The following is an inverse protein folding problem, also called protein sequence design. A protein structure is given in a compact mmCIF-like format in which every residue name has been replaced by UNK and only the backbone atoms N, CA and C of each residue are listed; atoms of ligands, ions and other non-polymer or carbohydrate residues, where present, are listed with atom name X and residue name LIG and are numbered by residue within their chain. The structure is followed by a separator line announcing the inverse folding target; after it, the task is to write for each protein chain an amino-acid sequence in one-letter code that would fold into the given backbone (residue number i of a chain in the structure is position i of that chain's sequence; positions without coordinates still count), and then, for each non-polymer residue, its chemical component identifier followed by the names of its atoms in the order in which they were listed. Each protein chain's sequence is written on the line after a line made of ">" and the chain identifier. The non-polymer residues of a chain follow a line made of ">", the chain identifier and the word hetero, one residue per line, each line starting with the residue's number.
data_IF_287591182684
#
_entry.id   IF_287591182684
#
_cell.length_a   1.000
_cell.length_b   1.000
_cell.length_c   1.000
_cell.angle_alpha   90.00
_cell.angle_beta   90.00
_cell.angle_gamma   90.00
#
_symmetry.space_group_name_H-M   'P 1'
#
loop_
_entity.id
_entity.type
_entity.pdbx_description
1 polymer ?
#
# COMPACT_ATOMS: atom_id res chain seq x y z
N UNK A 1 17.52 -8.54 -24.22
CA UNK A 1 17.00 -7.49 -25.46
C UNK A 1 17.79 -6.65 -25.34
N UNK A 2 19.09 -6.34 -26.02
CA UNK A 2 20.09 -4.50 -26.01
C UNK A 2 19.06 -3.83 -26.15
N UNK A 3 19.35 -2.78 -24.96
CA UNK A 3 19.01 -1.47 -24.90
C UNK A 3 19.34 -0.86 -26.38
N UNK A 4 18.08 -0.48 -27.17
CA UNK A 4 17.85 0.61 -28.39
C UNK A 4 18.63 1.65 -27.49
N UNK A 5 19.70 2.31 -28.54
CA UNK A 5 20.03 3.57 -28.03
C UNK A 5 18.90 4.64 -28.40
N UNK A 6 18.60 4.50 -27.08
CA UNK A 6 16.76 5.51 -26.87
C UNK A 6 17.61 6.92 -27.10
N UNK A 7 17.35 7.67 -28.54
CA UNK A 7 17.29 9.17 -28.68
C UNK A 7 16.61 10.13 -28.00
N UNK A 8 17.43 10.60 -27.32
CA UNK A 8 16.42 12.09 -26.53
C UNK A 8 15.85 12.61 -27.51
N UNK A 9 14.76 13.32 -27.08
CA UNK A 9 14.41 14.31 -27.55
C UNK A 9 14.79 15.88 -27.36
N UNK A 10 14.76 16.78 -28.38
CA UNK A 10 15.65 18.16 -28.86
C UNK A 10 15.02 18.59 -27.57
N UNK A 11 14.07 19.04 -27.43
CA UNK A 11 13.66 20.19 -25.72
C UNK A 11 14.10 19.67 -24.71
N UNK A 12 14.39 18.22 -24.58
CA UNK A 12 15.02 17.57 -23.35
C UNK A 12 16.58 17.73 -23.24
N UNK A 13 16.85 17.63 -24.63
CA UNK A 13 18.49 17.89 -24.42
C UNK A 13 18.89 19.68 -24.36
N UNK A 14 17.83 20.95 -24.75
CA UNK A 14 18.03 21.88 -24.86
C UNK A 14 18.02 22.15 -22.79
N UNK A 15 16.84 21.42 -22.63
CA UNK A 15 16.63 21.29 -21.07
C UNK A 15 17.46 21.36 -20.22
N UNK A 16 18.71 20.04 -20.60
CA UNK A 16 19.56 19.47 -19.41
C UNK A 16 21.10 20.59 -19.90
N UNK A 17 21.23 21.12 -20.80
CA UNK A 17 22.20 22.28 -21.16
C UNK A 17 22.13 23.64 -20.35
N UNK A 18 21.02 23.56 -20.40
CA UNK A 18 20.04 24.66 -19.43
C UNK A 18 20.35 24.79 -18.45
N UNK A 19 20.03 23.71 -17.25
CA UNK A 19 20.30 22.90 -16.05
C UNK A 19 21.36 22.79 -15.73
N UNK A 20 22.39 22.48 -16.39
CA UNK A 20 23.68 22.41 -15.86
C UNK A 20 24.64 23.42 -15.92
N UNK A 21 24.35 24.54 -16.86
CA UNK A 21 24.79 25.70 -16.90
C UNK A 21 24.06 26.75 -15.57
N UNK A 22 23.20 26.20 -14.87
CA UNK A 22 22.56 27.54 -14.41
C UNK A 22 22.73 27.34 -12.56
N UNK A 23 22.99 28.75 -12.30
CA UNK A 23 23.85 28.84 -10.90
C UNK A 23 23.12 27.85 -9.54
N UNK A 24 21.88 27.54 -10.33
CA UNK A 24 21.24 27.09 -8.64
C UNK A 24 22.18 25.18 -8.83
N UNK A 25 22.51 24.82 -9.97
CA UNK A 25 22.94 23.88 -9.60
C UNK A 25 24.92 23.81 -9.29
N UNK A 26 25.21 25.08 -8.63
CA UNK A 26 26.76 25.54 -8.67
C UNK A 26 27.03 24.29 -7.99
N UNK A 27 27.97 23.97 -7.88
CA UNK A 27 28.94 22.67 -6.65
C UNK A 27 28.12 21.37 -7.13
N UNK A 28 27.35 21.15 -7.85
CA UNK A 28 26.97 19.64 -8.06
C UNK A 28 27.59 18.52 -8.71
N UNK A 29 28.28 17.76 -8.02
CA UNK A 29 29.66 17.07 -8.45
C UNK A 29 29.79 16.09 -9.93
N UNK A 30 30.52 16.36 -10.68
CA UNK A 30 30.57 15.91 -11.90
C UNK A 30 29.35 15.92 -13.01
N UNK A 31 29.37 16.91 -13.31
CA UNK A 31 28.01 17.27 -14.48
C UNK A 31 28.19 16.25 -16.12
N UNK A 32 29.52 16.32 -16.47
CA UNK A 32 29.68 15.72 -17.39
C UNK A 32 30.84 14.76 -17.23
N UNK A 33 30.96 13.97 -18.26
CA UNK A 33 32.23 12.91 -18.48
C UNK A 33 33.60 13.85 -19.29
N UNK A 34 34.31 12.93 -19.34
CA UNK A 34 35.73 13.82 -20.42
C UNK A 34 35.66 13.63 -21.29
N UNK A 35 34.13 13.34 -21.82
CA UNK A 35 33.92 13.47 -23.60
C UNK A 35 33.11 14.60 -23.51
N UNK A 36 32.54 15.27 -22.52
CA UNK A 36 32.03 16.51 -21.99
C UNK A 36 30.55 16.03 -22.39
N UNK A 37 30.23 14.71 -22.57
CA UNK A 37 28.65 14.53 -22.29
C UNK A 37 27.99 14.42 -20.80
N UNK A 38 27.04 14.94 -20.78
CA UNK A 38 26.15 15.50 -19.66
C UNK A 38 25.38 14.09 -19.03
N UNK A 39 26.33 13.72 -17.39
CA UNK A 39 26.08 13.34 -16.66
C UNK A 39 24.63 12.96 -15.64
N UNK A 40 23.57 12.72 -16.68
CA UNK A 40 22.56 13.22 -16.18
C UNK A 40 21.99 12.27 -14.97
N UNK A 41 21.94 10.66 -15.23
CA UNK A 41 21.51 9.39 -14.50
C UNK A 41 22.93 8.93 -13.66
N UNK A 42 22.79 9.16 -12.35
CA UNK A 42 23.75 8.04 -11.76
C UNK A 42 22.97 7.27 -10.95
N UNK A 43 23.58 6.05 -10.23
CA UNK A 43 23.03 5.13 -9.59
C UNK A 43 23.83 5.34 -8.13
N UNK A 44 22.60 5.98 -7.15
CA UNK A 44 22.93 5.95 -5.66
C UNK A 44 24.14 5.32 -4.96
N UNK A 45 24.03 3.97 -5.44
CA UNK A 45 25.62 3.50 -5.18
C UNK A 45 26.68 4.10 -5.38
N UNK A 46 26.83 4.50 -6.54
CA UNK A 46 28.12 4.77 -7.44
C UNK A 46 28.77 5.72 -6.48
N UNK A 47 30.22 5.94 -6.24
CA UNK A 47 30.51 7.04 -5.78
C UNK A 47 30.22 8.43 -6.16
N UNK A 48 30.07 8.32 -7.59
CA UNK A 48 29.49 9.65 -7.59
C UNK A 48 27.98 9.75 -7.05
N UNK A 49 27.47 8.92 -7.26
CA UNK A 49 25.81 9.22 -6.57
C UNK A 49 25.72 9.13 -5.23
N UNK A 50 27.11 8.89 -4.37
CA UNK A 50 26.78 8.92 -3.12
C UNK A 50 27.56 10.88 -2.82
N UNK A 51 28.38 11.57 -3.82
CA UNK A 51 28.78 12.45 -3.74
C UNK A 51 27.52 13.66 -4.27
N UNK A 52 26.46 12.88 -5.09
CA UNK A 52 25.72 13.96 -5.40
C UNK A 52 24.49 13.58 -4.48
N UNK A 53 23.90 12.42 -3.75
CA UNK A 53 23.40 12.49 -2.83
C UNK A 53 23.76 13.17 -1.12
N UNK A 54 25.02 13.33 -1.04
CA UNK A 54 25.36 14.36 0.11
C UNK A 54 25.16 16.16 -0.68
N UNK A 55 25.38 16.22 -1.74
CA UNK A 55 25.15 17.79 -2.61
C UNK A 55 23.67 17.91 -1.97
N UNK A 56 22.65 16.87 -2.55
CA UNK A 56 21.35 17.12 -1.89
C UNK A 56 21.03 17.31 -0.32
N UNK A 57 21.81 16.88 0.28
CA UNK A 57 21.90 16.56 1.63
C UNK A 57 21.97 18.21 1.90
N UNK A 58 23.25 18.56 1.95
CA UNK A 58 23.53 19.50 2.14
C UNK A 58 22.58 20.90 1.94
N UNK A 59 21.93 20.80 0.73
CA UNK A 59 21.06 21.83 0.21
C UNK A 59 19.94 21.65 0.86
N UNK A 60 19.23 20.21 1.63
CA UNK A 60 18.19 20.17 2.33
C UNK A 60 18.63 21.29 3.68
N UNK A 61 19.94 20.87 4.14
CA UNK A 61 20.18 21.38 5.37
C UNK A 61 19.97 23.41 5.42
N UNK A 62 20.97 23.14 3.97
CA UNK A 62 21.24 24.99 3.93
C UNK A 62 19.42 25.75 3.72
N UNK A 63 18.85 25.01 2.97
CA UNK A 63 17.49 25.79 2.47
C UNK A 63 16.52 25.72 3.74
N UNK A 64 16.57 24.51 4.88
CA UNK A 64 15.82 24.01 6.13
C UNK A 64 14.43 23.37 5.17
N UNK A 65 14.66 22.68 4.36
CA UNK A 65 13.46 22.18 3.56
C UNK A 65 13.62 20.94 4.25
N UNK A 66 12.44 20.03 4.01
CA UNK A 66 12.16 18.70 4.85
C UNK A 66 12.45 17.09 3.84
N UNK A 67 13.20 17.55 2.46
CA UNK A 67 13.34 16.59 2.41
C UNK A 67 14.03 17.32 0.56
N UNK A 68 14.55 16.01 -0.02
CA UNK A 68 15.15 16.38 -1.26
C UNK A 68 14.18 17.55 -2.91
N UNK A 69 13.33 16.74 -2.43
CA UNK A 69 12.09 16.12 -3.41
C UNK A 69 11.23 18.34 -3.35
N UNK A 70 11.48 18.48 -1.82
CA UNK A 70 11.18 20.05 -2.05
C UNK A 70 12.49 21.11 -2.10
N UNK A 71 13.64 20.78 -2.38
CA UNK A 71 14.42 21.04 -2.75
C UNK A 71 14.35 21.03 -4.13
N UNK A 72 14.33 19.51 -4.95
CA UNK A 72 14.34 19.83 -6.40
C UNK A 72 13.47 20.87 -6.89
N UNK A 73 12.07 21.07 -6.26
CA UNK A 73 11.06 22.20 -6.85
C UNK A 73 11.72 23.68 -6.04
N UNK A 74 12.75 23.70 -5.26
CA UNK A 74 12.99 25.08 -5.16
C UNK A 74 14.09 25.17 -5.43
N UNK A 75 15.10 24.44 -6.46
CA UNK A 75 16.07 24.84 -6.73
C UNK A 75 15.58 24.94 -8.29
N UNK A 76 14.48 24.51 -8.74
CA UNK A 76 14.54 24.70 -10.05
C UNK A 76 14.50 25.94 -10.99
N UNK A 77 14.67 26.25 -11.98
CA UNK A 77 14.62 27.31 -12.18
C UNK A 77 13.49 28.15 -12.46
N UNK A 78 13.41 29.72 -11.91
CA UNK A 78 11.98 30.14 -12.11
C UNK A 78 11.61 30.50 -13.99
N UNK A 79 12.85 30.93 -14.08
CA UNK A 79 12.76 30.85 -15.87
C UNK A 79 12.18 29.62 -16.84
N UNK A 80 11.66 28.59 -16.37
CA UNK A 80 10.61 27.48 -17.34
C UNK A 80 9.55 27.36 -16.16
N UNK A 81 9.26 28.58 -15.62
CA UNK A 81 7.77 28.68 -14.94
C UNK A 81 7.53 26.88 -14.57
N UNK A 82 8.12 26.23 -13.75
CA UNK A 82 7.94 24.90 -12.68
C UNK A 82 8.02 23.53 -14.23
N UNK A 83 7.82 23.95 -15.42
CA UNK A 83 7.92 22.97 -16.52
C UNK A 83 9.25 22.40 -16.56
N UNK A 84 9.14 21.24 -16.70
CA UNK A 84 10.44 20.44 -17.53
C UNK A 84 9.80 19.48 -18.24
N UNK A 85 10.43 19.62 -19.57
CA UNK A 85 10.20 18.61 -20.87
C UNK A 85 10.22 16.87 -20.51
N UNK A 86 9.74 16.26 -21.58
CA UNK A 86 9.73 14.77 -21.22
C UNK A 86 11.02 14.21 -22.39
N UNK A 87 11.90 13.53 -21.72
CA UNK A 87 12.73 12.63 -22.61
C UNK A 87 11.91 11.93 -23.73
N UNK A 88 11.41 11.55 -23.88
CA UNK A 88 10.55 10.77 -25.18
C UNK A 88 9.49 11.74 -26.00
N UNK A 89 8.82 12.21 -25.66
CA UNK A 89 7.62 13.24 -26.66
C UNK A 89 8.07 14.62 -26.52
N UNK A 90 8.79 14.90 -25.71
CA UNK A 90 8.92 16.46 -25.19
C UNK A 90 8.28 17.16 -24.43
N UNK A 91 7.17 16.73 -24.09
CA UNK A 91 6.24 17.24 -23.43
C UNK A 91 6.19 17.91 -22.48
N UNK A 92 6.22 19.30 -22.08
CA UNK A 92 6.54 19.57 -21.23
C UNK A 92 5.48 19.61 -19.71
N UNK A 93 5.80 19.43 -18.78
CA UNK A 93 4.48 18.85 -17.36
C UNK A 93 5.01 19.98 -16.38
N UNK A 94 4.56 20.25 -14.94
CA UNK A 94 4.83 21.08 -14.22
C UNK A 94 5.18 19.96 -12.80
N UNK A 95 6.64 20.56 -12.40
CA UNK A 95 6.61 19.95 -11.11
C UNK A 95 5.92 19.95 -9.98
N UNK A 96 4.99 20.79 -10.28
CA UNK A 96 4.18 21.22 -8.87
C UNK A 96 2.89 20.08 -8.69
N UNK A 97 2.46 19.82 -7.74
CA UNK A 97 1.09 19.48 -7.77
C UNK A 97 0.05 20.13 -8.18
N UNK A 98 -0.62 20.47 -9.71
CA UNK A 98 -1.24 20.95 -10.03
C UNK A 98 -2.43 20.08 -11.20
N UNK A 99 -2.31 18.68 -10.88
CA UNK A 99 -2.92 18.09 -12.26
C UNK A 99 -3.85 17.02 -11.24
N UNK A 100 -5.31 17.05 -11.34
CA UNK A 100 -6.42 16.42 -10.50
C UNK A 100 -6.08 14.45 -10.36
N UNK A 101 -5.70 13.97 -9.72
CA UNK A 101 -5.36 12.50 -9.98
C UNK A 101 -6.70 11.75 -10.69
N UNK A 102 -6.29 10.19 -10.67
CA UNK A 102 -7.62 9.53 -10.93
C UNK A 102 -8.78 9.25 -10.33
N UNK A 103 -8.92 9.84 -9.32
CA UNK A 103 -9.82 9.39 -9.02
C UNK A 103 -10.47 10.51 -8.75
N UNK A 104 -9.48 11.76 -8.44
CA UNK A 104 -10.59 13.39 -8.62
C UNK A 104 -10.72 14.08 -9.82
N UNK A 105 -10.02 13.29 -10.81
CA UNK A 105 -10.99 13.01 -12.41
C UNK A 105 -12.59 12.52 -12.25
N UNK A 106 -12.18 11.61 -11.75
CA UNK A 106 -13.88 10.36 -11.41
C UNK A 106 -14.80 11.42 -11.01
N UNK A 107 -14.25 12.00 -9.61
CA UNK A 107 -15.08 12.63 -8.85
C UNK A 107 -15.98 13.71 -9.64
N UNK A 108 -14.96 14.74 -10.19
CA UNK A 108 -15.21 15.94 -11.39
C UNK A 108 -16.08 15.32 -11.97
N UNK A 109 -16.04 14.35 -13.21
CA UNK A 109 -17.21 13.68 -14.10
C UNK A 109 -18.21 13.18 -13.49
N UNK A 110 -18.18 13.03 -12.06
CA UNK A 110 -19.37 12.47 -11.96
C UNK A 110 -20.21 13.81 -11.66
N UNK A 111 -19.83 14.80 -10.99
CA UNK A 111 -20.73 16.32 -10.29
C UNK A 111 -20.95 17.04 -11.68
N UNK A 112 -20.08 17.32 -12.25
CA UNK A 112 -19.76 18.47 -13.19
C UNK A 112 -20.27 17.51 -15.02
N UNK A 113 -20.00 16.33 -14.62
CA UNK A 113 -20.60 15.77 -15.89
C UNK A 113 -19.71 15.99 -17.37
N UNK A 114 -18.46 16.91 -16.96
CA UNK A 114 -17.49 17.04 -17.68
C UNK A 114 -16.36 15.89 -17.59
N UNK A 115 -15.39 15.25 -18.70
CA UNK A 115 -14.84 14.39 -19.03
C UNK A 115 -12.88 15.52 -19.03
N UNK A 116 -12.20 14.98 -18.21
CA UNK A 116 -10.82 15.77 -18.60
C UNK A 116 -9.95 14.13 -18.41
N UNK A 117 -8.82 14.67 -19.37
CA UNK A 117 -7.91 13.56 -19.74
C UNK A 117 -6.49 14.28 -18.54
N UNK A 118 -6.18 12.83 -17.96
CA UNK A 118 -5.12 12.61 -17.24
C UNK A 118 -3.31 13.61 -17.59
N UNK A 119 -3.46 14.69 -16.96
CA UNK A 119 -2.25 15.45 -17.21
C UNK A 119 -1.99 16.54 -18.26
N UNK A 120 -3.59 16.55 -18.93
CA UNK A 120 -3.51 17.67 -19.92
C UNK A 120 -3.77 18.89 -19.08
N UNK A 121 -5.07 19.12 -18.17
CA UNK A 121 -5.25 20.47 -17.69
C UNK A 121 -5.02 20.15 -16.48
N UNK A 122 -4.35 21.47 -15.41
CA UNK A 122 -4.06 22.00 -14.29
C UNK A 122 -5.63 22.04 -13.77
N UNK A 123 -5.67 21.91 -12.05
CA UNK A 123 -7.02 22.04 -11.74
C UNK A 123 -7.26 23.76 -12.05
N UNK A 124 -6.52 24.89 -11.74
CA UNK A 124 -6.52 26.18 -12.29
C UNK A 124 -7.61 25.97 -13.82
N UNK A 125 -6.71 25.48 -14.45
CA UNK A 125 -7.27 25.29 -15.98
C UNK A 125 -8.90 24.60 -16.14
N UNK A 126 -8.89 23.53 -15.14
CA UNK A 126 -10.42 22.77 -14.94
C UNK A 126 -11.48 23.86 -14.27
N UNK A 127 -11.14 24.44 -13.25
CA UNK A 127 -11.86 25.35 -13.02
C UNK A 127 -11.92 26.79 -13.36
N UNK A 128 -11.30 27.63 -14.28
CA UNK A 128 -11.92 28.39 -15.94
C UNK A 128 -12.23 27.57 -15.96
N UNK A 129 -12.22 26.64 -17.06
CA UNK A 129 -13.46 25.72 -18.03
C UNK A 129 -14.52 25.65 -17.07
N UNK A 130 -14.58 24.87 -16.36
CA UNK A 130 -16.14 24.99 -15.64
C UNK A 130 -16.85 26.11 -15.10
N UNK A 131 -15.98 27.42 -14.79
CA UNK A 131 -16.39 28.35 -14.36
C UNK A 131 -17.18 29.28 -15.46
N UNK A 132 -16.68 29.35 -17.00
CA UNK A 132 -17.16 29.33 -18.06
C UNK A 132 -18.49 28.95 -19.01
N UNK A 133 -18.26 27.48 -18.17
CA UNK A 133 -19.18 26.61 -18.99
C UNK A 133 -20.95 26.55 -17.59
N UNK A 134 -20.56 27.03 -16.30
CA UNK A 134 -21.78 26.80 -14.95
C UNK A 134 -21.41 27.93 -14.83
N UNK A 135 -21.13 29.22 -14.37
CA UNK A 135 -21.04 30.24 -13.76
C UNK A 135 -21.12 29.94 -12.09
N UNK A 136 -21.67 30.32 -11.28
CA UNK A 136 -21.21 30.23 -10.04
C UNK A 136 -21.26 29.49 -9.57
N UNK A 137 -22.23 27.96 -10.19
CA UNK A 137 -21.92 26.55 -9.65
C UNK A 137 -20.92 26.13 -9.59
N UNK A 138 -19.47 26.83 -10.64
CA UNK A 138 -18.38 26.02 -10.35
C UNK A 138 -17.48 26.21 -8.82
N UNK A 139 -18.37 26.64 -7.88
CA UNK A 139 -18.34 26.77 -6.28
C UNK A 139 -18.20 25.41 -5.88
N UNK A 140 -19.51 25.12 -5.67
CA UNK A 140 -20.52 23.63 -5.05
C UNK A 140 -19.54 23.16 -5.93
N UNK A 141 -19.67 22.92 -7.19
CA UNK A 141 -18.95 21.53 -7.61
C UNK A 141 -17.59 21.40 -6.85
N UNK A 142 -16.74 22.38 -7.07
CA UNK A 142 -15.16 22.22 -6.25
C UNK A 142 -15.49 21.89 -4.43
N UNK A 143 -16.43 22.56 -4.20
CA UNK A 143 -16.68 22.12 -2.71
C UNK A 143 -17.28 20.91 -2.31
N UNK A 144 -17.92 20.49 -2.95
CA UNK A 144 -18.04 18.70 -3.82
C UNK A 144 -17.20 17.80 -3.74
N UNK A 145 -16.28 18.29 -5.00
CA UNK A 145 -15.07 17.13 -5.10
C UNK A 145 -13.65 17.35 -3.98
N UNK A 146 -13.97 18.70 -3.64
CA UNK A 146 -12.33 18.42 -2.76
C UNK A 146 -12.84 18.83 -1.12
N UNK A 147 -14.22 18.79 -1.01
CA UNK A 147 -14.97 18.70 0.35
C UNK A 147 -14.71 20.07 1.20
N UNK A 148 -14.96 21.43 0.50
CA UNK A 148 -14.24 22.46 1.04
C UNK A 148 -15.02 22.60 1.97
N UNK A 149 -14.46 23.64 3.30
CA UNK A 149 -15.57 23.83 4.14
C UNK A 149 -16.58 25.37 3.82
N UNK A 150 -17.95 25.25 4.41
CA UNK A 150 -18.39 26.27 3.38
C UNK A 150 -18.08 28.17 4.07
N UNK A 151 -17.42 27.94 5.81
CA UNK A 151 -16.32 28.99 5.48
C UNK A 151 -15.52 29.71 4.69
N UNK A 152 -14.89 28.97 3.65
CA UNK A 152 -14.17 29.29 2.79
C UNK A 152 -14.98 30.13 1.84
N UNK A 153 -14.85 31.35 1.54
CA UNK A 153 -15.36 32.49 0.56
C UNK A 153 -15.50 31.74 -1.33
N UNK A 154 -16.74 32.11 -1.60
CA UNK A 154 -16.60 31.60 -3.49
C UNK A 154 -16.02 32.97 -3.93
N UNK A 155 -14.83 33.01 -4.02
CA UNK A 155 -13.45 33.08 -4.65
C UNK A 155 -12.79 32.51 -5.20
N UNK A 156 -12.16 32.64 -6.21
CA UNK A 156 -11.38 31.44 -7.45
C UNK A 156 -10.20 31.48 -6.61
N UNK A 157 -9.39 32.57 -5.88
CA UNK A 157 -8.20 32.86 -5.19
C UNK A 157 -8.66 31.91 -4.20
N UNK A 158 -9.80 31.84 -3.22
CA UNK A 158 -9.97 31.50 -1.81
C UNK A 158 -10.24 29.86 -2.06
N UNK A 159 -10.84 29.59 -3.19
CA UNK A 159 -10.73 28.14 -3.28
C UNK A 159 -9.65 27.05 -3.77
N UNK A 160 -9.11 27.88 -4.65
CA UNK A 160 -7.85 27.49 -5.29
C UNK A 160 -6.84 27.10 -4.41
N UNK A 161 -7.10 28.60 -2.95
CA UNK A 161 -5.52 28.38 -2.46
C UNK A 161 -5.92 27.05 -1.02
N UNK A 162 -7.30 27.16 -0.97
CA UNK A 162 -7.46 26.08 -0.03
C UNK A 162 -7.46 24.47 -1.06
N UNK A 163 -7.34 24.45 -1.66
CA UNK A 163 -6.98 23.27 -2.63
C UNK A 163 -5.65 22.79 -2.72
N UNK A 164 -4.50 24.06 -2.70
CA UNK A 164 -3.86 23.78 -2.77
C UNK A 164 -2.56 23.46 -1.68
N UNK A 165 -3.38 24.27 -0.60
CA UNK A 165 -3.26 23.65 0.71
C UNK A 165 -3.75 22.31 1.68
N UNK A 166 -4.49 22.07 1.36
CA UNK A 166 -5.54 21.30 2.12
C UNK A 166 -5.90 20.05 1.59
N UNK A 167 -5.41 20.20 0.30
CA UNK A 167 -5.85 18.63 -0.29
C UNK A 167 -4.48 18.63 -1.58
N UNK A 168 -4.04 18.69 -1.29
CA UNK A 168 -1.96 17.73 -2.16
C UNK A 168 -2.62 16.55 -2.50
N UNK A 169 -3.27 16.12 -1.64
CA UNK A 169 -3.22 14.28 -1.88
C UNK A 169 -4.31 13.68 -2.91
N UNK A 170 -5.31 14.78 -3.58
CA UNK A 170 -6.00 14.86 -4.36
C UNK A 170 -5.71 15.47 -6.05
N UNK A 171 -4.05 15.83 -5.62
CA UNK A 171 -3.93 16.14 -6.67
C UNK A 171 -2.27 15.55 -7.19
N UNK A 172 -1.70 15.82 -8.53
CA UNK A 172 0.07 14.80 -8.68
C UNK A 172 0.58 16.19 -9.08
N UNK A 173 2.18 15.84 -9.35
CA UNK A 173 2.97 16.36 -10.44
C UNK A 173 2.85 15.55 -11.70
N UNK A 174 3.13 16.83 -12.93
CA UNK A 174 3.35 16.09 -13.85
C UNK A 174 5.02 15.23 -14.14
N UNK A 175 5.18 15.87 -13.05
CA UNK A 175 7.03 15.42 -13.26
C UNK A 175 7.10 14.62 -11.57
N UNK A 176 7.42 13.72 -11.71
CA UNK A 176 7.91 12.89 -10.25
C UNK A 176 9.10 13.39 -9.65
N UNK A 177 9.40 13.37 -9.24
CA UNK A 177 10.96 13.97 -8.07
C UNK A 177 11.18 12.65 -7.99
N UNK A 178 13.05 12.58 -8.19
CA UNK A 178 13.60 11.31 -8.23
C UNK A 178 15.31 11.92 -7.86
N UNK A 179 15.70 12.59 -6.92
CA UNK A 179 16.71 12.62 -5.95
C UNK A 179 17.39 11.83 -5.28
N UNK A 180 18.55 10.72 -5.27
CA UNK A 180 20.10 12.09 -5.92
C UNK A 180 19.98 11.23 -7.39
N UNK A 181 18.96 10.45 -8.10
CA UNK A 181 19.78 9.59 -8.81
C UNK A 181 19.74 10.50 -10.44
N UNK A 182 18.47 11.60 -10.45
CA UNK A 182 18.48 12.58 -11.56
C UNK A 182 19.25 14.00 -11.13
N UNK A 183 20.11 14.68 -11.99
CA UNK A 183 21.16 15.54 -11.73
C UNK A 183 19.85 16.54 -11.62
N UNK A 184 18.88 16.88 -11.99
CA UNK A 184 17.79 17.86 -11.77
C UNK A 184 16.79 17.83 -10.69
N UNK A 185 16.99 16.26 -10.11
CA UNK A 185 16.09 15.98 -9.15
C UNK A 185 14.82 15.36 -9.50
N UNK A 186 14.59 15.51 -11.05
CA UNK A 186 13.39 15.12 -11.04
C UNK A 186 13.42 13.53 -12.31
N UNK A 187 12.26 12.80 -12.17
CA UNK A 187 12.48 11.71 -13.23
C UNK A 187 12.58 12.29 -15.01
N UNK A 188 13.36 11.33 -15.69
CA UNK A 188 13.34 11.77 -17.23
C UNK A 188 12.06 11.48 -17.63
N UNK A 189 11.56 10.59 -17.60
CA UNK A 189 10.27 10.37 -18.13
C UNK A 189 9.19 11.19 -16.93
N UNK A 190 8.14 12.09 -17.88
CA UNK A 190 7.29 13.10 -17.23
C UNK A 190 6.04 11.57 -17.40
N UNK A 191 4.92 11.99 -16.44
CA UNK A 191 3.89 11.50 -16.50
C UNK A 191 2.90 11.12 -18.05
N UNK A 192 3.10 11.80 -18.78
CA UNK A 192 2.88 11.40 -20.03
C UNK A 192 2.75 10.51 -20.91
N UNK A 193 4.48 10.12 -20.59
CA UNK A 193 5.08 8.35 -21.39
C UNK A 193 5.75 7.74 -19.81
N UNK A 194 5.58 8.19 -18.84
CA UNK A 194 6.44 7.15 -17.48
C UNK A 194 5.57 5.63 -17.83
N UNK A 195 3.94 6.13 -17.47
CA UNK A 195 3.47 4.60 -17.37
C UNK A 195 4.08 3.51 -18.68
N UNK A 196 4.71 3.94 -19.97
CA UNK A 196 5.10 3.01 -21.12
C UNK A 196 6.39 2.59 -20.84
N UNK A 197 7.25 3.87 -20.31
CA UNK A 197 8.71 3.90 -20.67
C UNK A 197 9.44 3.05 -19.30
N UNK A 198 9.00 3.37 -18.44
CA UNK A 198 9.38 3.40 -16.87
C UNK A 198 9.21 1.61 -16.53
N UNK A 199 9.95 0.51 -16.94
CA UNK A 199 9.34 -0.89 -16.85
C UNK A 199 9.52 -1.29 -15.54
N UNK A 200 9.99 -0.62 -14.18
CA UNK A 200 9.16 -0.72 -13.43
C UNK A 200 8.19 -0.28 -12.78
N UNK A 201 7.45 0.64 -13.48
CA UNK A 201 5.80 0.89 -13.38
C UNK A 201 5.01 0.07 -14.66
N UNK A 202 5.15 -0.52 -15.79
CA UNK A 202 4.71 -1.28 -16.06
C UNK A 202 3.37 -2.20 -15.19
N UNK A 203 2.27 -2.60 -15.71
CA UNK A 203 1.38 -3.14 -14.61
C UNK A 203 1.58 -4.53 -14.18
N UNK A 204 1.98 -5.54 -15.24
CA UNK A 204 2.88 -6.95 -14.91
C UNK A 204 3.83 -6.53 -13.23
N UNK A 205 4.56 -5.48 -13.99
CA UNK A 205 5.98 -5.56 -12.76
C UNK A 205 5.22 -4.96 -11.34
N UNK A 206 4.26 -4.15 -10.80
CA UNK A 206 3.36 -3.41 -10.38
C UNK A 206 2.31 -4.76 -9.65
N UNK A 207 1.92 -5.19 -9.92
CA UNK A 207 1.63 -6.72 -9.66
C UNK A 207 2.36 -7.34 -8.33
N UNK A 208 3.65 -7.59 -8.86
CA UNK A 208 4.35 -8.23 -8.11
C UNK A 208 4.73 -7.03 -6.90
N UNK A 209 4.34 -5.99 -6.25
CA UNK A 209 4.67 -5.07 -5.75
C UNK A 209 3.36 -4.66 -4.37
N UNK A 210 2.13 -6.30 -5.29
CA UNK A 210 0.71 -6.19 -4.55
C UNK A 210 1.05 -6.46 -3.00
N UNK A 211 0.46 -5.96 -1.91
CA UNK A 211 0.40 -6.68 -1.01
C UNK A 211 -0.63 -6.77 0.09
N UNK A 212 -1.11 -7.46 0.54
CA UNK A 212 -2.24 -7.45 1.43
C UNK A 212 -2.19 -6.76 2.74
N UNK A 213 -2.33 -6.22 2.89
CA UNK A 213 -2.05 -5.39 4.25
C UNK A 213 -2.69 -5.53 5.24
N UNK A 214 -3.82 -6.47 4.95
CA UNK A 214 -4.44 -7.34 6.27
C UNK A 214 -3.75 -8.24 6.74
N UNK A 215 -2.81 -9.54 6.35
CA UNK A 215 -1.98 -10.16 6.86
C UNK A 215 -0.55 -9.39 7.92
N UNK A 216 -0.79 -8.12 7.48
CA UNK A 216 0.18 -7.37 9.06
C UNK A 216 -0.91 -6.64 9.78
N UNK A 217 -1.88 -6.06 9.13
CA UNK A 217 -2.75 -5.54 10.01
C UNK A 217 -3.66 -6.31 11.09
N UNK A 218 -3.88 -7.74 10.69
CA UNK A 218 -4.59 -8.63 11.49
C UNK A 218 -3.60 -9.60 12.26
N UNK A 219 -2.45 -8.97 12.08
CA UNK A 219 -1.19 -9.71 13.44
C UNK A 219 -1.10 -11.21 12.32
N UNK A 220 -1.63 -11.66 10.95
CA UNK A 220 -1.70 -13.02 10.81
C UNK A 220 -0.38 -13.66 10.45
N UNK A 221 -0.74 -14.89 10.95
CA UNK A 221 0.91 -15.82 10.44
C UNK A 221 0.81 -16.23 8.95
N UNK A 222 1.74 -17.24 8.49
CA UNK A 222 1.82 -17.59 6.96
C UNK A 222 2.79 -17.25 6.26
N UNK A 223 3.47 -17.62 5.53
CA UNK A 223 4.29 -16.80 4.41
C UNK A 223 3.57 -15.78 3.55
N UNK A 224 3.50 -14.67 4.20
CA UNK A 224 3.02 -12.93 3.71
C UNK A 224 3.35 -13.22 2.12
N UNK A 225 4.89 -12.97 2.24
CA UNK A 225 6.20 -12.79 0.86
C UNK A 225 5.06 -13.95 -0.60
N UNK A 226 5.34 -15.31 0.26
CA UNK A 226 5.08 -16.25 -0.79
C UNK A 226 3.66 -15.74 -0.99
N UNK A 227 2.24 -15.68 -0.58
CA UNK A 227 1.37 -15.80 -0.86
C UNK A 227 0.99 -14.33 -1.29
N UNK A 228 1.02 -13.32 -1.62
CA UNK A 228 1.10 -11.87 -1.88
C UNK A 228 1.99 -11.90 -3.64
N UNK A 229 2.82 -12.68 -3.75
CA UNK A 229 3.26 -13.28 -4.95
C UNK A 229 2.44 -13.72 -5.96
N UNK A 230 1.85 -14.80 -5.34
CA UNK A 230 0.63 -15.71 -6.09
C UNK A 230 -0.39 -15.29 -6.50
N UNK A 231 -0.75 -13.92 -5.30
CA UNK A 231 -2.12 -13.32 -6.00
C UNK A 231 -1.57 -12.16 -6.66
N UNK A 232 -0.51 -11.97 -6.97
CA UNK A 232 0.45 -10.85 -8.07
C UNK A 232 0.04 -11.56 -9.58
N UNK A 233 0.41 -12.78 -9.02
CA UNK A 233 0.15 -14.18 -10.97
C UNK A 233 -1.31 -13.96 -11.09
N UNK A 234 -2.25 -14.08 -10.32
CA UNK A 234 -3.74 -13.79 -10.34
C UNK A 234 -3.51 -12.60 -11.08
N UNK A 235 -2.96 -11.69 -10.43
CA UNK A 235 -3.67 -10.04 -11.19
C UNK A 235 -2.76 -10.00 -12.44
N UNK A 236 -1.71 -10.84 -13.00
CA UNK A 236 -1.30 -10.84 -14.20
C UNK A 236 -1.50 -11.69 -14.89
N UNK A 237 -2.23 -12.92 -14.71
CA UNK A 237 -3.36 -13.63 -15.79
C UNK A 237 -4.45 -13.17 -16.51
N UNK A 238 -4.09 -12.89 -17.32
CA UNK A 238 -5.12 -11.83 -18.70
C UNK A 238 -6.31 -12.72 -19.09
N UNK A 239 -6.25 -13.94 -19.34
CA UNK A 239 -7.15 -14.65 -20.08
C UNK A 239 -8.48 -14.76 -19.10
N UNK A 240 -9.33 -14.89 -19.66
CA UNK A 240 -11.00 -15.39 -18.73
C UNK A 240 -11.33 -16.59 -18.95
N UNK A 241 -11.97 -16.93 -17.49
CA UNK A 241 -12.47 -18.33 -17.73
C UNK A 241 -13.73 -18.62 -16.51
N UNK A 242 -14.23 -19.83 -16.84
CA UNK A 242 -15.36 -19.55 -16.31
C UNK A 242 -15.02 -19.63 -14.53
N UNK A 243 -15.94 -18.48 -13.69
CA UNK A 243 -15.86 -18.42 -12.31
C UNK A 243 -16.33 -19.41 -11.85
N UNK A 244 -15.40 -20.32 -11.05
CA UNK A 244 -16.09 -21.79 -10.37
C UNK A 244 -16.95 -21.36 -9.50
N UNK A 245 -17.58 -20.37 -8.93
CA UNK A 245 -18.80 -19.96 -8.60
C UNK A 245 -19.93 -19.60 -9.24
N UNK A 246 -20.09 -18.94 -10.36
CA UNK A 246 -21.05 -17.90 -10.54
C UNK A 246 -21.15 -18.66 -12.23
N UNK A 247 -20.08 -19.50 -12.91
CA UNK A 247 -20.00 -19.89 -14.47
C UNK A 247 -19.53 -18.84 -15.19
N UNK A 248 -20.15 -17.71 -15.01
CA UNK A 248 -19.63 -16.56 -15.76
C UNK A 248 -18.21 -16.14 -15.90
N UNK A 249 -17.61 -16.55 -17.69
CA UNK A 249 -16.65 -16.14 -17.72
C UNK A 249 -15.94 -14.87 -17.64
N UNK A 250 -15.04 -14.67 -16.97
CA UNK A 250 -14.03 -13.43 -16.33
C UNK A 250 -12.72 -13.37 -15.98
N UNK A 251 -12.17 -12.56 -15.77
CA UNK A 251 -11.05 -12.59 -15.16
C UNK A 251 -10.95 -12.88 -13.49
N UNK A 252 -9.95 -14.44 -13.33
CA UNK A 252 -9.94 -14.84 -11.73
C UNK A 252 -9.10 -13.64 -10.96
N UNK A 253 -9.49 -13.65 -9.19
CA UNK A 253 -8.64 -13.38 -8.75
C UNK A 253 -8.59 -14.00 -7.23
N UNK A 254 -7.85 -13.56 -6.61
CA UNK A 254 -7.55 -14.52 -5.02
C UNK A 254 -8.02 -14.09 -4.39
N UNK A 255 -9.17 -15.10 -3.80
CA UNK A 255 -9.98 -15.24 -2.51
C UNK A 255 -9.44 -15.99 -1.40
N UNK A 256 -9.77 -15.58 -0.10
CA UNK A 256 -8.59 -16.23 0.98
C UNK A 256 -9.91 -17.06 1.23
N UNK A 257 -9.48 -18.47 1.20
CA UNK A 257 -10.32 -19.17 1.50
C UNK A 257 -10.92 -19.39 3.08
N UNK A 258 -9.50 -18.98 3.65
CA UNK A 258 -9.72 -18.71 5.27
C UNK A 258 -9.70 -16.68 5.29
N UNK A 259 -10.84 -15.98 5.64
CA UNK A 259 -10.17 -14.88 5.79
C UNK A 259 -9.45 -14.24 6.49
N UNK A 260 -8.26 -13.88 6.29
CA UNK A 260 -7.59 -12.96 7.09
C UNK A 260 -8.54 -11.95 8.44
N UNK A 261 -8.73 -11.59 8.39
CA UNK A 261 -10.12 -10.98 9.13
C UNK A 261 -10.94 -11.43 9.83
N UNK A 262 -10.50 -12.66 10.17
CA UNK A 262 -11.29 -13.83 10.52
C UNK A 262 -10.36 -14.15 11.56
N UNK A 263 -9.03 -14.36 11.66
CA UNK A 263 -8.06 -14.51 12.21
C UNK A 263 -7.20 -16.03 11.30
N UNK A 264 -7.46 -16.37 10.39
CA UNK A 264 -6.73 -17.39 9.29
C UNK A 264 -5.46 -16.86 8.73
N UNK A 265 -4.48 -17.95 8.50
CA UNK A 265 -3.31 -17.39 8.16
C UNK A 265 -3.28 -17.10 6.48
N UNK A 266 -2.39 -15.66 6.39
CA UNK A 266 -1.75 -15.17 4.94
C UNK A 266 -1.50 -16.93 4.22
N UNK A 267 -1.75 -17.36 4.11
CA UNK A 267 -1.18 -19.07 3.27
C UNK A 267 -1.32 -18.80 1.98
N UNK A 268 -0.72 -19.59 1.21
CA UNK A 268 -0.17 -19.08 -0.26
C UNK A 268 -1.09 -20.42 -1.00
N UNK A 269 -2.27 -20.42 -0.38
CA UNK A 269 -4.17 -20.76 -1.25
C UNK A 269 -5.05 -20.38 -1.29
N UNK A 270 -5.60 -20.26 -2.49
CA UNK A 270 -6.68 -19.15 -2.82
C UNK A 270 -7.70 -19.70 -3.26
N UNK A 271 -9.17 -19.85 -3.25
CA UNK A 271 -10.62 -19.94 -4.07
C UNK A 271 -9.86 -19.13 -5.28
N UNK A 272 -9.90 -19.44 -6.75
CA UNK A 272 -10.52 -18.22 -7.71
C UNK A 272 -11.64 -18.30 -7.91
N UNK A 273 -11.83 -16.94 -7.62
CA UNK A 273 -13.13 -16.30 -7.79
C UNK A 273 -12.89 -14.66 -8.87
N UNK A 274 -14.03 -14.84 -9.38
CA UNK A 274 -14.02 -13.28 -10.34
C UNK A 274 -14.49 -12.27 -9.40
N UNK A 275 -14.29 -11.50 -9.49
CA UNK A 275 -13.78 -9.82 -9.12
C UNK A 275 -15.47 -9.74 -8.10
N UNK A 276 -16.90 -10.19 -8.94
CA UNK A 276 -17.95 -9.51 -8.42
C UNK A 276 -18.16 -10.66 -7.14
N UNK A 277 -18.00 -11.95 -7.26
CA UNK A 277 -18.31 -13.00 -6.66
C UNK A 277 -17.36 -13.23 -5.00
N UNK A 278 -15.72 -12.65 -5.50
CA UNK A 278 -14.73 -12.52 -4.35
C UNK A 278 -15.47 -11.27 -3.47
N UNK A 279 -16.03 -10.43 -4.00
CA UNK A 279 -16.29 -9.03 -3.35
C UNK A 279 -17.60 -9.13 -2.70
N UNK A 280 -18.43 -9.88 -3.41
CA UNK A 280 -19.51 -10.53 -2.87
C UNK A 280 -19.45 -11.52 -1.44
N UNK A 281 -18.64 -12.39 -1.27
CA UNK A 281 -18.40 -13.33 -0.37
C UNK A 281 -17.60 -12.05 0.65
N UNK A 282 -16.95 -11.01 0.34
CA UNK A 282 -16.05 -10.34 1.34
C UNK A 282 -15.11 -11.21 2.15
N UNK A 283 -15.44 -11.22 3.38
CA UNK A 283 -14.83 -11.87 4.65
C UNK A 283 -15.26 -12.90 5.01
N UNK A 284 -16.93 -13.51 4.55
CA UNK A 284 -17.78 -13.91 5.19
C UNK A 284 -17.33 -16.11 4.27
N UNK A 285 -16.78 -16.68 5.51
CA UNK A 285 -16.46 -18.05 5.06
C UNK A 285 -17.98 -19.08 4.71
N UNK A 286 -17.61 -20.09 4.07
CA UNK A 286 -18.73 -20.57 3.36
C UNK A 286 -18.77 -21.67 4.02
N UNK A 287 -19.86 -23.08 4.50
CA UNK A 287 -19.27 -24.33 4.15
C UNK A 287 -18.18 -25.11 3.39
N UNK A 288 -18.00 -24.72 2.64
CA UNK A 288 -16.96 -25.45 1.80
C UNK A 288 -15.75 -24.69 1.86
N UNK A 289 -15.69 -23.30 2.42
CA UNK A 289 -14.81 -23.01 2.24
C UNK A 289 -13.76 -24.04 3.89
N UNK A 290 -15.06 -24.04 4.97
CA UNK A 290 -14.69 -24.42 6.26
C UNK A 290 -14.31 -25.76 5.91
N UNK A 291 -14.72 -26.76 5.29
CA UNK A 291 -14.34 -28.27 4.44
C UNK A 291 -12.88 -28.10 4.15
N UNK A 292 -12.90 -27.22 3.39
CA UNK A 292 -11.20 -27.23 2.24
C UNK A 292 -10.04 -26.81 3.69
N UNK A 293 -10.45 -26.34 4.80
CA UNK A 293 -9.56 -26.01 5.48
C UNK A 293 -9.24 -27.00 6.63
N UNK A 294 -10.86 -27.35 6.91
CA UNK A 294 -10.50 -29.10 7.70
C UNK A 294 -9.37 -29.93 7.01
N UNK A 295 -9.72 -30.41 5.78
CA UNK A 295 -9.06 -31.03 5.12
C UNK A 295 -7.24 -30.24 5.21
N UNK A 296 -7.27 -29.26 4.35
CA UNK A 296 -5.76 -28.89 4.93
C UNK A 296 -5.11 -29.16 6.29
N UNK A 297 -5.99 -28.61 6.98
CA UNK A 297 -4.92 -29.27 8.82
C UNK A 297 -5.05 -30.60 8.94
N UNK A 298 -5.55 -31.23 8.26
CA UNK A 298 -5.31 -32.61 7.91
C UNK A 298 -4.56 -33.47 8.18
N UNK A 299 -3.86 -32.55 6.94
CA UNK A 299 -2.80 -32.70 5.73
C UNK A 299 -1.87 -31.87 6.07
N UNK A 300 -1.67 -31.36 7.55
CA UNK A 300 -0.52 -30.60 8.70
C UNK A 300 -0.25 -29.18 7.80
N UNK A 301 -1.53 -28.78 7.46
CA UNK A 301 -1.10 -27.36 6.76
C UNK A 301 -1.93 -26.26 8.07
N UNK A 302 -0.73 -25.39 7.73
CA UNK A 302 -1.64 -24.52 9.11
C UNK A 302 -2.20 -23.39 8.83
N UNK A 303 -3.64 -23.27 8.83
CA UNK A 303 -4.97 -22.97 8.44
C UNK A 303 -5.46 -21.67 9.20
N UNK A 304 -4.89 -21.63 10.72
CA UNK A 304 -5.37 -20.37 11.34
C UNK A 304 -4.39 -19.92 12.10
N UNK A 305 -4.38 -17.97 12.16
CA UNK A 305 -2.99 -18.08 13.44
C UNK A 305 -2.98 -18.47 14.69
N UNK A 306 -2.06 -18.45 15.08
CA UNK A 306 -1.85 -18.71 16.96
C UNK A 306 -2.78 -17.98 17.47
N UNK A 307 -3.26 -16.76 17.48
CA UNK A 307 -4.14 -15.97 18.35
C UNK A 307 -5.59 -16.40 18.01
N UNK A 308 -5.90 -17.05 17.12
CA UNK A 308 -7.31 -18.06 16.49
C UNK A 308 -7.72 -19.14 17.15
N UNK A 309 -6.22 -19.60 17.04
CA UNK A 309 -6.07 -21.20 17.20
C UNK A 309 -7.86 -22.08 17.73
N UNK A 310 -7.49 -21.33 18.87
CA UNK A 310 -8.10 -22.13 20.27
C UNK A 310 -9.80 -21.89 19.60
N UNK A 311 -10.44 -20.80 18.85
CA UNK A 311 -11.82 -20.91 18.57
C UNK A 311 -12.04 -21.61 17.72
N UNK A 312 -11.02 -22.09 16.77
CA UNK A 312 -11.29 -22.19 15.48
C UNK A 312 -11.52 -23.98 16.04
N UNK A 313 -10.36 -24.40 16.99
CA UNK A 313 -10.29 -25.78 17.21
C UNK A 313 -12.26 -26.05 18.08
N UNK A 314 -12.29 -25.04 18.68
CA UNK A 314 -13.39 -25.24 19.49
C UNK A 314 -14.91 -25.71 18.36
N UNK A 315 -14.83 -24.52 17.61
CA UNK A 315 -16.09 -24.67 16.27
C UNK A 315 -16.02 -25.09 15.45
N UNK A 316 -14.99 -25.60 15.21
CA UNK A 316 -14.35 -26.35 13.05
C UNK A 316 -15.69 -27.18 13.05
N UNK A 317 -15.82 -28.05 13.80
CA UNK A 317 -16.92 -29.58 13.94
C UNK A 317 -17.64 -29.70 14.17
N UNK A 318 -18.24 -28.48 14.36
CA UNK A 318 -19.86 -27.85 15.05
C UNK A 318 -20.49 -27.44 13.63
N UNK A 319 -19.85 -27.29 12.31
CA UNK A 319 -20.36 -26.32 11.23
C UNK A 319 -20.72 -27.39 10.22
N UNK A 320 -22.41 -27.76 10.53
CA UNK A 320 -22.98 -27.90 9.45
C UNK A 320 -23.66 -27.82 8.43
N UNK A 321 -23.65 -26.13 8.29
CA UNK A 321 -24.58 -25.61 7.59
C UNK A 321 -23.70 -23.69 6.98
N UNK A 322 -24.33 -23.25 6.25
CA UNK A 322 -24.17 -22.37 5.52
C UNK A 322 -24.83 -20.96 6.67
N UNK A 323 -25.48 -21.68 7.75
CA UNK A 323 -26.09 -19.94 8.86
C UNK A 323 -24.55 -20.67 10.12
N UNK A 324 -24.31 -22.01 10.07
CA UNK A 324 -23.31 -21.98 11.09
C UNK A 324 -22.15 -21.43 10.57
N UNK A 325 -21.87 -21.85 9.14
CA UNK A 325 -20.57 -20.75 8.83
C UNK A 325 -20.37 -19.29 9.01
N UNK A 326 -21.92 -18.78 8.53
CA UNK A 326 -21.82 -17.56 9.10
C UNK A 326 -21.69 -16.87 10.36
N UNK A 327 -22.71 -17.93 11.04
CA UNK A 327 -22.28 -17.68 13.04
C UNK A 327 -20.72 -17.71 13.49
N UNK A 328 -20.10 -18.95 12.83
CA UNK A 328 -18.66 -18.69 12.76
C UNK A 328 -17.65 -17.22 11.90
N UNK A 329 -18.03 -17.07 10.90
CA UNK A 329 -17.79 -15.60 10.44
C UNK A 329 -17.62 -14.53 11.51
N UNK A 330 -19.05 -14.38 11.75
CA UNK A 330 -19.32 -13.14 13.36
C UNK A 330 -17.98 -14.14 14.64
N UNK A 331 -18.52 -14.95 15.07
CA UNK A 331 -17.74 -14.84 16.37
C UNK A 331 -15.96 -15.11 15.62
N UNK A 332 -15.52 -15.40 15.36
CA UNK A 332 -14.34 -15.49 14.88
C UNK A 332 -13.56 -13.79 14.54
N UNK A 333 -14.69 -12.89 13.73
CA UNK A 333 -14.10 -11.09 13.54
C UNK A 333 -14.38 -10.84 15.03
N UNK A 334 -15.28 -11.17 16.35
CA UNK A 334 -15.09 -10.30 17.01
C UNK A 334 -13.90 -10.95 17.88
N UNK A 335 -13.84 -11.89 17.61
CA UNK A 335 -12.71 -12.67 19.10
C UNK A 335 -11.22 -12.07 18.93
N UNK A 336 -10.94 -12.01 16.89
CA UNK A 336 -9.39 -11.16 16.12
C UNK A 336 -10.04 -9.66 16.96
N UNK A 337 -11.06 -8.96 16.85
CA UNK A 337 -11.43 -7.63 17.37
C UNK A 337 -11.24 -7.39 19.45
N UNK A 338 -11.10 -8.50 19.41
CA UNK A 338 -10.74 -8.39 21.16
C UNK A 338 -9.22 -8.24 21.06
N UNK A 339 -8.90 -9.35 20.27
CA UNK A 339 -7.34 -9.68 19.82
C UNK A 339 -6.29 -8.90 19.76
N UNK A 340 -6.98 -7.85 18.86
CA UNK A 340 -6.41 -6.89 18.35
C UNK A 340 -6.29 -5.54 19.32
N UNK A 341 -7.47 -5.49 20.22
CA UNK A 341 -7.50 -4.58 21.48
C UNK A 341 -6.29 -4.80 22.49
N UNK A 342 -6.44 -6.09 22.86
CA UNK A 342 -5.68 -6.59 23.60
C UNK A 342 -3.70 -6.22 23.22
N UNK A 343 -3.33 -6.31 22.18
CA UNK A 343 -2.44 -5.99 21.63
C UNK A 343 -2.09 -5.11 21.50
N UNK A 344 -3.15 -3.88 21.15
CA UNK A 344 -2.84 -2.52 21.38
C UNK A 344 -2.65 -1.82 22.57
N UNK A 345 -3.06 -2.85 23.84
CA UNK A 345 -2.87 -2.08 25.17
C UNK A 345 -1.60 -2.70 25.25
N UNK A 346 -0.63 -3.80 25.00
CA UNK A 346 0.25 -3.88 25.20
C UNK A 346 1.24 -2.91 24.69
N UNK A 347 0.70 -2.82 23.36
CA UNK A 347 1.78 -1.46 22.78
C UNK A 347 1.96 -0.25 23.65
N UNK A 348 0.47 0.06 23.71
CA UNK A 348 0.25 1.48 24.67
C UNK A 348 1.38 1.81 26.20
N UNK A 349 1.47 0.51 26.86
CA UNK A 349 2.31 0.29 28.11
C UNK A 349 3.74 0.18 27.08
N UNK A 350 4.15 0.43 26.09
CA UNK A 350 5.31 0.09 25.42
C UNK A 350 6.40 -1.08 25.26
N UNK A 351 5.40 -2.06 25.74
CA UNK A 351 6.31 -3.52 25.04
C UNK A 351 6.42 -3.74 23.75
N UNK A 352 7.14 -2.86 22.69
CA UNK A 352 7.10 -2.81 21.38
C UNK A 352 7.90 -4.32 21.52
N UNK A 353 9.14 -4.54 21.96
CA UNK A 353 9.89 -5.84 21.28
C UNK A 353 9.31 -7.20 21.73
N UNK A 354 8.49 -7.20 22.93
CA UNK A 354 7.67 -8.42 22.68
C UNK A 354 6.88 -8.80 21.70
N UNK A 355 5.78 -7.48 21.14
CA UNK A 355 4.68 -7.36 20.09
C UNK A 355 6.08 -8.43 18.81
N UNK A 356 7.09 -7.37 18.69
CA UNK A 356 7.66 -7.64 17.48
C UNK A 356 8.46 -9.03 17.27
N UNK A 357 8.87 -9.88 18.47
CA UNK A 357 8.84 -11.15 18.62
C UNK A 357 7.95 -12.42 17.72
N UNK A 358 6.59 -11.67 17.53
CA UNK A 358 5.69 -12.01 17.14
C UNK A 358 5.43 -12.24 15.64
N UNK A 359 5.75 -11.61 15.44
CA UNK A 359 6.09 -11.15 13.65
C UNK A 359 7.13 -12.17 12.94
N UNK A 360 6.78 -12.64 12.04
CA UNK A 360 7.82 -12.95 11.01
C UNK A 360 8.52 -12.31 9.47
N UNK A 361 9.18 -11.71 9.83
CA UNK A 361 9.89 -10.36 8.92
C UNK A 361 10.02 -11.05 7.73
N UNK A 362 11.22 -12.37 8.42
CA UNK A 362 12.17 -12.80 7.72
C UNK A 362 12.05 -13.99 5.89
N UNK A 363 10.26 -13.55 5.65
CA UNK A 363 9.96 -14.28 4.37
C UNK A 363 9.71 -13.29 3.39
N UNK A 364 10.46 -11.79 3.74
CA UNK A 364 10.96 -10.90 3.49
C UNK A 364 12.07 -10.97 2.58
N UNK A 365 12.99 -11.82 3.34
CA UNK A 365 14.41 -12.58 1.99
C UNK A 365 14.24 -13.59 1.73
N UNK A 366 13.08 -13.74 0.69
CA UNK A 366 12.79 -15.16 -0.13
C UNK A 366 11.87 -14.08 -1.34
N UNK A 367 12.88 -14.34 -2.60
CA UNK A 367 11.95 -14.72 -4.09
C UNK A 367 11.58 -15.68 -4.33
N UNK A 368 10.38 -15.41 -5.44
CA UNK A 368 9.59 -16.66 -5.46
C UNK A 368 9.39 -16.09 -7.07
N UNK A 369 9.49 -18.02 -7.90
CA UNK A 369 9.27 -17.96 -9.63
C UNK A 369 8.06 -18.81 -9.64
N UNK A 370 7.07 -18.32 -10.23
CA UNK A 370 6.08 -19.43 -10.32
C UNK A 370 6.27 -20.52 -11.90
N UNK A 371 6.33 -21.17 -11.92
CA UNK A 371 5.62 -22.23 -13.51
C UNK A 371 4.12 -22.48 -13.08
N UNK A 372 3.88 -23.20 -14.93
CA UNK A 372 2.16 -23.14 -14.77
C UNK A 372 1.13 -23.15 -13.77
N UNK A 373 1.57 -21.28 -13.91
CA UNK A 373 0.31 -20.81 -13.17
C UNK A 373 -0.85 -20.68 -14.30
N UNK A 374 -1.71 -21.28 -13.22
CA UNK A 374 -3.24 -21.18 -14.06
C UNK A 374 -4.21 -21.20 -12.56
N UNK A 375 -5.38 -19.98 -12.82
CA UNK A 375 -5.98 -19.58 -11.56
C UNK A 375 -6.95 -20.72 -11.00
N UNK A 376 -7.51 -21.92 -11.91
CA UNK A 376 -8.01 -22.98 -11.42
C UNK A 376 -7.26 -24.28 -11.32
N UNK A 377 -5.73 -24.17 -11.65
CA UNK A 377 -5.28 -25.34 -11.36
C UNK A 377 -3.81 -24.94 -10.91
N UNK A 378 -4.37 -24.40 -9.32
CA UNK A 378 -3.24 -24.17 -8.29
C UNK A 378 -2.54 -25.93 -8.24
N UNK A 379 -3.26 -26.57 -7.97
CA UNK A 379 -1.91 -27.66 -8.02
C UNK A 379 -1.19 -28.20 -9.08
N UNK A 380 -1.53 -27.68 -9.89
CA UNK A 380 -0.22 -27.63 -11.31
C UNK A 380 1.07 -26.73 -11.22
N UNK A 381 0.84 -25.74 -10.38
CA UNK A 381 1.76 -24.39 -9.87
C UNK A 381 2.85 -25.28 -9.43
N UNK A 382 4.06 -24.75 -10.23
CA UNK A 382 5.53 -25.01 -9.58
C UNK A 382 6.05 -23.74 -8.82
N UNK A 383 6.37 -23.82 -8.04
CA UNK A 383 7.20 -22.47 -6.63
C UNK A 383 8.39 -22.99 -7.11
N UNK A 384 9.23 -21.65 -7.41
CA UNK A 384 10.90 -22.24 -7.29
C UNK A 384 11.27 -20.85 -6.34
N UNK A 385 11.63 -21.09 -4.98
CA UNK A 385 11.96 -20.37 -3.75
C UNK A 385 13.68 -19.79 -4.06
N UNK A 386 13.89 -18.54 -4.00
CA UNK A 386 15.24 -18.32 -3.99
C UNK A 386 16.02 -17.46 -2.91
N UNK A 387 16.89 -17.51 -2.08
CA UNK A 387 16.83 -16.49 -1.00
C UNK A 387 17.57 -14.87 -1.68
N UNK A 388 17.03 -13.62 -0.93
CA UNK A 388 17.72 -12.34 -1.49
C UNK A 388 17.69 -11.93 -0.55
N UNK A 389 19.11 -10.96 0.18
CA UNK A 389 19.01 -9.83 0.69
C UNK A 389 19.39 -8.72 -0.22
N UNK A 390 17.92 -7.71 0.03
CA UNK A 390 18.63 -6.61 -0.54
C UNK A 390 18.23 -5.25 -0.06
N UNK A 391 18.46 -3.95 -0.20
CA UNK A 391 17.82 -2.66 0.30
C UNK A 391 16.24 -2.97 0.28
N UNK A 392 15.94 -3.36 -0.78
CA UNK A 392 14.54 -3.65 -1.23
C UNK A 392 13.70 -4.38 -0.12
N UNK A 393 14.11 -5.70 -0.04
CA UNK A 393 13.66 -6.73 0.87
C UNK A 393 14.15 -6.36 2.64
N UNK A 394 15.09 -5.47 2.50
CA UNK A 394 15.19 -5.22 3.84
C UNK A 394 13.94 -4.11 4.21
N UNK A 395 13.92 -3.15 3.77
CA UNK A 395 12.87 -2.01 3.47
C UNK A 395 11.32 -2.47 3.76
N UNK A 396 11.14 -3.48 3.20
CA UNK A 396 9.94 -4.52 2.93
C UNK A 396 9.64 -5.42 4.67
N UNK A 397 10.74 -5.90 5.17
CA UNK A 397 10.57 -6.43 6.28
C UNK A 397 10.93 -5.06 7.65
N UNK A 398 11.47 -4.00 7.76
CA UNK A 398 11.28 -3.07 8.30
C UNK A 398 9.81 -2.57 8.10
N UNK A 399 9.21 -2.34 6.67
CA UNK A 399 7.64 -2.19 6.74
C UNK A 399 6.70 -3.09 7.32
N UNK A 400 7.32 -4.43 6.92
CA UNK A 400 6.37 -5.41 7.72
C UNK A 400 5.97 -5.44 9.51
N UNK A 401 7.48 -4.99 9.95
CA UNK A 401 7.46 -4.55 11.23
C UNK A 401 6.35 -3.35 12.14
N UNK A 402 6.47 -2.32 10.67
CA UNK A 402 6.56 -0.99 11.03
C UNK A 402 4.82 -0.58 11.21
N UNK A 403 4.06 -1.94 10.19
CA UNK A 403 2.25 -1.70 9.37
C UNK A 403 1.51 -2.37 10.56
N UNK A 404 1.88 -3.30 11.29
CA UNK A 404 1.11 -3.89 12.45
C UNK A 404 1.40 -3.03 14.02
N UNK A 405 2.21 -2.30 13.55
CA UNK A 405 2.43 -1.55 15.32
C UNK A 405 1.75 -0.49 14.76
N UNK A 406 1.29 0.32 13.43
CA UNK A 406 0.60 2.02 13.55
C UNK A 406 -0.61 0.95 13.45
N UNK A 407 -0.77 0.02 12.82
CA UNK A 407 -2.61 -0.44 12.49
C UNK A 407 -2.86 -0.25 13.88
N UNK A 408 -2.15 -0.67 15.22
CA UNK A 408 -2.92 -0.79 16.72
C UNK A 408 -3.04 0.28 16.96
N UNK A 409 -2.35 1.59 16.59
CA UNK A 409 -2.64 2.94 16.85
C UNK A 409 -3.91 3.60 16.84
N UNK A 410 -4.10 2.97 15.17
CA UNK A 410 -4.75 3.32 14.49
C UNK A 410 -6.46 2.79 14.73
N UNK A 411 -6.12 1.75 15.94
CA UNK A 411 -6.80 0.49 15.83
C UNK A 411 -7.79 0.84 16.98
N UNK A 412 -7.86 1.63 18.45
CA UNK A 412 -7.88 2.46 19.37
C UNK A 412 -8.16 3.95 19.42
N UNK A 413 -8.14 4.57 18.39
CA UNK A 413 -8.91 5.73 17.60
C UNK A 413 -10.14 5.76 17.07
N UNK A 414 -10.96 4.77 16.91
CA UNK A 414 -12.08 3.90 16.27
C UNK A 414 -13.21 4.23 17.42
N UNK A 415 -14.03 4.80 17.51
CA UNK A 415 -15.32 4.96 18.09
C UNK A 415 -15.83 4.00 18.27
N UNK A 416 -16.00 3.01 16.81
CA UNK A 416 -16.92 2.25 16.49
C UNK A 416 -16.92 0.93 16.63
N UNK A 417 -15.23 0.89 17.32
CA UNK A 417 -14.50 -0.23 17.53
C UNK A 417 -14.54 -0.66 19.21
N UNK A 418 -14.63 0.51 20.09
CA UNK A 418 -14.44 -0.04 21.23
C UNK A 418 -15.29 -1.24 21.58
N UNK A 419 -14.97 -2.61 21.86
CA UNK A 419 -15.19 -3.74 22.26
C UNK A 419 -15.66 -3.42 23.97
N UNK A 420 -16.98 -2.91 23.88
CA UNK A 420 -17.46 -3.24 25.63
C UNK A 420 -17.29 -4.88 26.08
N UNK A 421 -16.49 -5.87 25.58
CA UNK A 421 -16.03 -7.29 25.50
C UNK A 421 -14.78 -7.71 26.48
N UNK A 422 -14.02 -6.17 26.92
CA UNK A 422 -13.36 -6.52 27.70
C UNK A 422 -13.50 -6.18 29.29
N UNK A 423 -15.00 -6.27 29.36
CA UNK A 423 -15.42 -6.13 31.04
C UNK A 423 -15.29 -6.61 32.18
N UNK A 424 -14.82 -7.58 31.57
CA UNK A 424 -14.73 -9.18 32.25
C UNK A 424 -13.34 -8.96 32.83
N UNK A 425 -13.26 -9.48 34.65
CA UNK A 425 -12.87 -9.12 35.71
C UNK A 425 -11.85 -9.99 35.46
N UNK A 426 -11.68 -11.34 35.09
CA UNK A 426 -10.47 -12.25 34.69
C UNK A 426 -9.35 -12.24 33.73
N UNK A 427 -10.51 -11.33 32.58
CA UNK A 427 -9.79 -10.99 31.42
C UNK A 427 -8.88 -9.74 31.79
N UNK A 428 -9.43 -8.97 31.98
CA UNK A 428 -8.76 -7.48 32.74
C UNK A 428 -7.51 -7.84 33.95
N UNK A 429 -7.75 -8.95 34.77
CA UNK A 429 -6.50 -9.49 35.60
C UNK A 429 -5.25 -10.31 34.74
N UNK A 430 -5.96 -11.42 33.95
CA UNK A 430 -5.26 -11.75 32.97
C UNK A 430 -4.67 -10.82 32.41
N UNK A 431 -4.68 -9.44 31.76
CA UNK A 431 -4.19 -8.24 30.69
C UNK A 431 -2.79 -7.53 31.86
N UNK A 432 -3.16 -7.63 33.13
CA UNK A 432 -2.75 -7.02 33.84
C UNK A 432 -1.77 -7.79 34.45
N UNK A 433 -1.39 -9.54 34.45
CA UNK A 433 -0.52 -10.48 34.86
C UNK A 433 0.44 -9.92 33.56
N UNK A 434 -0.17 -9.99 32.11
CA UNK A 434 0.64 -10.15 31.10
C UNK A 434 1.90 -8.72 31.13
N UNK A 435 1.08 -7.93 31.51
CA UNK A 435 2.31 -6.62 31.53
C UNK A 435 2.92 -6.71 32.76
N UNK A 436 2.34 -6.96 33.94
CA UNK A 436 3.76 -7.50 35.38
C UNK A 436 4.87 -8.66 34.80
N UNK A 437 4.28 -9.36 33.66
CA UNK A 437 5.31 -10.63 33.49
C UNK A 437 6.16 -9.64 32.22
N UNK A 438 5.97 -8.96 31.71
CA UNK A 438 6.55 -7.93 31.02
C UNK A 438 7.31 -7.51 32.04
N UNK A 439 7.10 -6.62 32.51
CA UNK A 439 7.63 -5.80 33.56
C UNK A 439 8.91 -6.31 34.26
N UNK A 440 8.99 -7.85 34.45
CA UNK A 440 9.40 -8.64 34.86
C UNK A 440 10.93 -9.13 33.98
N UNK A 441 10.49 -8.56 32.73
CA UNK A 441 11.04 -9.52 31.76
C UNK A 441 11.33 -10.97 31.46
N UNK A 442 10.28 -11.58 31.96
CA UNK A 442 9.67 -12.91 31.20
C UNK A 442 8.60 -13.23 30.09
N UNK A 443 9.41 -13.09 29.29
CA UNK A 443 8.79 -12.91 28.24
C UNK A 443 8.19 -14.01 27.64
N UNK A 444 8.50 -14.77 28.06
CA UNK A 444 8.07 -16.38 27.56
C UNK A 444 6.92 -16.94 28.69
N UNK A 445 6.81 -16.50 29.71
CA UNK A 445 5.76 -16.50 30.60
C UNK A 445 4.67 -15.20 30.42
N UNK A 446 5.12 -14.57 29.80
CA UNK A 446 4.07 -13.71 29.54
C UNK A 446 3.08 -13.52 27.90
N UNK A 447 3.75 -14.64 27.93
CA UNK A 447 3.18 -15.35 26.38
C UNK A 447 2.15 -16.18 26.03
N UNK A 448 2.86 -17.13 27.78
CA UNK A 448 1.59 -18.32 28.19
C UNK A 448 0.28 -17.85 28.39
N UNK A 449 0.83 -16.39 29.28
CA UNK A 449 -0.40 -16.41 30.27
C UNK A 449 -1.63 -15.58 29.06
N UNK A 450 -0.55 -14.30 28.28
CA UNK A 450 -1.54 -13.95 26.64
C UNK A 450 -2.49 -15.05 26.26
N UNK A 451 -1.89 -16.18 25.92
CA UNK A 451 -2.26 -17.53 25.62
C UNK A 451 -3.62 -17.66 25.66
N UNK A 452 -3.69 -17.50 27.16
CA UNK A 452 -4.86 -17.60 28.47
C UNK A 452 -5.76 -16.35 28.35
N UNK A 453 -5.72 -15.64 28.26
CA UNK A 453 -6.35 -14.42 28.15
C UNK A 453 -7.29 -14.21 26.94
N UNK A 454 -6.52 -15.57 25.67
CA UNK A 454 -7.14 -15.04 24.29
C UNK A 454 -8.02 -16.22 24.50
N UNK A 455 -7.89 -17.23 25.24
CA UNK A 455 -8.77 -18.34 25.40
C UNK A 455 -9.83 -17.99 26.31
N UNK A 456 -10.23 -16.60 27.15
CA UNK A 456 -11.57 -16.32 27.93
C UNK A 456 -12.14 -15.23 26.70
N UNK A 457 -10.73 -14.57 26.35
CA UNK A 457 -11.96 -14.07 25.00
C UNK A 457 -12.65 -14.57 24.29
N UNK A 458 -11.70 -15.75 23.68
CA UNK A 458 -12.10 -16.65 22.56
C UNK A 458 -13.94 -16.70 23.51
N UNK A 459 -13.97 -17.90 24.52
CA UNK A 459 -15.09 -18.20 25.27
C UNK A 459 -16.12 -17.48 24.87
N UNK A 460 -15.57 -15.89 25.66
CA UNK A 460 -16.85 -14.38 25.83
C UNK A 460 -17.15 -14.66 24.13
N UNK A 461 -16.51 -14.70 23.08
CA UNK A 461 -16.75 -14.27 21.83
C UNK A 461 -17.87 -15.60 21.20
N UNK A 462 -17.58 -16.57 21.94
CA UNK A 462 -18.53 -17.72 21.19
C UNK A 462 -20.03 -17.75 22.25
N UNK A 463 -19.87 -17.84 23.42
CA UNK A 463 -21.04 -17.58 24.02
C UNK A 463 -21.86 -16.49 23.58
N UNK A 464 -21.83 -15.40 22.81
CA UNK A 464 -22.51 -14.16 22.25
C UNK A 464 -23.31 -14.94 21.14
N UNK A 465 -22.93 -15.88 20.62
CA UNK A 465 -23.52 -16.68 19.13
C UNK A 465 -23.45 -17.90 19.23
N UNK A 466 -23.45 -18.68 20.27
CA UNK A 466 -23.50 -20.44 20.41
C UNK A 466 -23.82 -20.11 22.04
#
# INVERSE_FOLDING_TARGET
>A
MARETRRWHGDFRKYMKFIIGHPNYKGMPELTDGKGKIKWIVSGNSELGKKRAKWWDDKVRKMKLPNRAEVARAIHPKKLYGLKPCQICGRKLSIFYVYPNKNTLRRIKKISKQKFESYDKTIIEIFKILKKKKGKKVFEIFRKVFEIPQKIKDKEKAILSYVFENCKTRLSPGVMSNPPDRLDGFHTYNACCRSKEDTGRHSSNLARYSQDRRAYENWAEGDWNLSNRIMGEFGRFKEKVPCPFCGKIRKMTADHIGPISLGFTHRPKFNPLCKSCNSGKNNRITLEDVKILLTDEENKENVISWHSQYIWDKLKNQIENEEDALKLSKVMRLNLHNILTVLSIIKEHGYIDFLKSLLKPDYSYFDYKFENFHPLKLNELVIIKKPLDSKNKQKNAERYIRIPLESLDDYMKKENRRVKDLDNPEIKDGIKKVLKLLDEGKNEDAYEELLTVIKLLSDEAISKFF
#
